data_IF_344963027361
#
_entry.id   IF_344963027361
#
_cell.length_a   1.000
_cell.length_b   1.000
_cell.length_c   1.000
_cell.angle_alpha   90.00
_cell.angle_beta   90.00
_cell.angle_gamma   90.00
#
_symmetry.space_group_name_H-M   'P 1'
#
loop_
_entity.id
_entity.type
_entity.pdbx_description
1 polymer ?
#
# COMPACT_ATOMS: atom_id res chain seq x y z
N UNK A 1 12.68 17.08 9.93
CA UNK A 1 11.51 16.82 8.64
C UNK A 1 12.97 17.08 7.48
N UNK A 2 11.92 16.18 6.55
CA UNK A 2 13.02 16.41 5.15
C UNK A 2 12.91 17.36 4.38
N UNK A 3 14.44 18.22 4.69
CA UNK A 3 14.35 19.07 4.07
C UNK A 3 14.97 18.43 2.09
N UNK A 4 13.65 18.66 1.27
CA UNK A 4 13.83 17.80 0.02
C UNK A 4 11.98 17.78 -0.60
N UNK A 5 12.12 18.17 -2.14
CA UNK A 5 11.04 17.91 -3.28
C UNK A 5 11.26 17.06 -3.45
N UNK A 6 9.55 16.86 -3.80
CA UNK A 6 9.06 15.20 -3.72
C UNK A 6 7.88 16.08 -5.53
N UNK A 7 8.39 15.45 -6.41
CA UNK A 7 6.87 14.97 -7.58
C UNK A 7 6.71 13.82 -7.47
N UNK A 8 5.32 13.72 -7.18
CA UNK A 8 4.27 12.83 -7.48
C UNK A 8 3.62 12.62 -8.99
N UNK A 9 3.87 11.61 -9.33
CA UNK A 9 3.06 11.03 -10.44
C UNK A 9 2.38 10.37 -10.85
N UNK A 10 0.86 11.15 -10.87
CA UNK A 10 -0.68 10.44 -10.55
C UNK A 10 -0.96 10.57 -8.63
N UNK A 11 -2.25 10.62 -8.79
CA UNK A 11 -2.35 11.12 -7.11
C UNK A 11 -4.30 10.56 -7.10
N UNK A 12 -4.32 9.44 -7.73
CA UNK A 12 -5.21 8.45 -7.19
C UNK A 12 -5.09 8.13 -5.69
N UNK A 13 -6.11 6.72 -5.53
CA UNK A 13 -6.63 6.46 -3.93
C UNK A 13 -4.97 6.34 -3.72
N UNK A 14 -4.40 5.80 -3.71
CA UNK A 14 -2.51 5.52 -3.50
C UNK A 14 -1.73 6.67 -2.90
N UNK A 15 -1.89 7.21 -4.45
CA UNK A 15 -0.55 8.60 -3.97
C UNK A 15 -1.77 9.87 -3.23
N UNK A 16 -2.88 9.74 -3.26
CA UNK A 16 -3.69 10.63 -2.45
C UNK A 16 -3.30 10.19 -1.07
N UNK A 17 -3.86 9.21 -0.70
CA UNK A 17 -3.19 8.48 0.64
C UNK A 17 -1.69 8.69 1.05
N UNK A 18 -0.96 8.22 0.72
CA UNK A 18 0.79 9.19 1.09
C UNK A 18 1.16 10.60 0.87
N UNK A 19 -0.28 11.51 -0.01
CA UNK A 19 0.02 12.76 0.34
C UNK A 19 -0.34 13.39 1.70
N UNK A 20 -1.65 12.51 1.78
CA UNK A 20 -2.36 13.25 3.30
C UNK A 20 -1.53 12.57 4.62
N UNK A 21 -1.39 11.52 4.59
CA UNK A 21 0.10 10.80 5.34
C UNK A 21 1.21 11.71 5.70
N UNK A 22 1.88 12.55 4.77
CA UNK A 22 3.25 13.39 4.48
C UNK A 22 2.26 14.60 4.93
N UNK A 23 1.17 15.34 4.83
CA UNK A 23 1.08 16.36 5.62
C UNK A 23 0.40 16.09 6.64
N UNK A 24 -0.04 15.25 7.21
CA UNK A 24 -0.10 14.71 8.78
C UNK A 24 1.01 14.74 9.66
N UNK A 25 2.17 14.37 9.02
CA UNK A 25 3.65 14.54 9.73
C UNK A 25 4.14 15.40 9.07
N UNK A 26 3.44 16.89 8.51
CA UNK A 26 3.81 18.27 8.59
C UNK A 26 5.05 18.22 7.19
N UNK A 27 5.03 17.36 6.52
CA UNK A 27 5.83 18.15 4.81
C UNK A 27 5.03 18.65 4.45
N UNK A 28 5.73 19.91 4.05
CA UNK A 28 5.21 21.36 3.42
C UNK A 28 4.81 21.21 1.94
N UNK A 29 3.51 21.68 1.96
CA UNK A 29 2.95 21.28 0.62
C UNK A 29 3.96 22.27 -0.84
N UNK A 30 3.92 23.28 -0.32
CA UNK A 30 5.39 23.68 -1.42
C UNK A 30 6.64 23.09 -1.58
N UNK A 31 7.16 22.10 -1.00
CA UNK A 31 7.80 21.26 -1.36
C UNK A 31 7.35 20.04 -2.55
N UNK A 32 6.06 19.55 -2.74
CA UNK A 32 5.23 18.87 -3.06
C UNK A 32 4.28 19.33 -4.71
N UNK A 33 5.10 18.89 -5.53
CA UNK A 33 4.60 19.34 -7.20
C UNK A 33 3.94 17.88 -7.37
N UNK A 34 2.71 17.71 -7.85
CA UNK A 34 1.78 16.81 -8.15
C UNK A 34 1.67 17.03 -10.01
N UNK A 35 1.90 15.67 -10.72
CA UNK A 35 1.50 15.48 -11.76
C UNK A 35 0.19 14.51 -11.77
N UNK A 36 -1.17 15.16 -11.83
CA UNK A 36 -2.40 14.55 -11.84
C UNK A 36 -3.08 14.89 -13.75
N UNK A 37 -3.28 14.35 -14.49
CA UNK A 37 -3.99 14.46 -15.40
C UNK A 37 -5.30 14.38 -14.87
N UNK A 38 -5.99 13.93 -14.62
CA UNK A 38 -7.54 14.50 -14.30
C UNK A 38 -7.93 15.72 -13.60
N UNK A 39 -6.54 16.48 -13.03
CA UNK A 39 -6.44 17.62 -12.45
C UNK A 39 -6.45 17.98 -10.64
N UNK A 40 -6.51 18.94 -10.75
CA UNK A 40 -6.83 19.05 -8.86
C UNK A 40 -7.83 18.62 -8.51
N UNK A 41 -9.15 19.00 -8.89
CA UNK A 41 -10.11 17.71 -8.16
C UNK A 41 -10.12 16.64 -8.00
N UNK A 42 -9.50 15.93 -8.70
CA UNK A 42 -9.32 14.44 -8.41
C UNK A 42 -8.43 13.81 -7.20
N UNK A 43 -7.68 14.79 -6.41
CA UNK A 43 -6.81 14.73 -5.33
C UNK A 43 -7.31 14.84 -4.19
N UNK A 44 -8.76 15.09 -4.28
CA UNK A 44 -9.61 14.65 -2.97
C UNK A 44 -9.07 16.13 -1.75
N UNK A 45 -9.33 15.64 -0.17
CA UNK A 45 -9.02 17.03 0.39
C UNK A 45 -7.73 17.48 0.60
N UNK A 46 -6.77 16.31 0.49
CA UNK A 46 -5.39 17.25 0.08
C UNK A 46 -4.97 18.76 -0.93
N UNK A 47 -5.93 18.66 -2.06
CA UNK A 47 -6.09 19.80 -3.11
C UNK A 47 -6.97 20.85 -2.52
N UNK A 48 -7.23 21.30 -1.51
CA UNK A 48 -7.86 22.29 -0.96
C UNK A 48 -6.95 23.22 -0.26
N UNK A 49 -5.31 22.41 -0.23
CA UNK A 49 -4.04 23.23 0.30
C UNK A 49 -3.80 24.09 -0.56
N UNK A 50 -3.98 25.59 -0.31
CA UNK A 50 -3.79 26.69 -1.75
C UNK A 50 -2.43 26.44 -1.77
N UNK A 51 -1.49 26.18 -1.20
CA UNK A 51 0.34 26.27 -1.39
C UNK A 51 0.72 24.98 -2.25
N UNK A 52 -0.15 23.75 -2.74
CA UNK A 52 0.20 22.66 -3.39
C UNK A 52 -0.30 22.89 -4.72
N UNK A 53 0.96 22.92 -5.51
CA UNK A 53 1.27 22.78 -7.05
C UNK A 53 0.83 21.41 -7.51
N UNK A 54 -0.50 21.55 -8.73
CA UNK A 54 -0.81 20.59 -9.50
C UNK A 54 -1.01 20.61 -10.60
N UNK A 55 -0.40 20.04 -11.48
CA UNK A 55 0.01 19.98 -12.90
C UNK A 55 -0.81 18.87 -12.97
N UNK A 56 -1.23 19.27 -14.80
CA UNK A 56 -2.02 18.05 -15.83
C UNK A 56 -0.99 17.42 -16.31
N UNK A 57 0.34 17.99 -16.70
CA UNK A 57 1.24 17.36 -17.66
C UNK A 57 2.79 17.15 -17.23
N UNK A 58 3.62 16.64 -17.45
CA UNK A 58 5.28 16.44 -17.35
C UNK A 58 5.98 17.60 -17.71
N UNK A 59 4.90 18.07 -19.26
CA UNK A 59 5.46 19.43 -19.58
C UNK A 59 5.58 20.43 -19.01
N UNK A 60 4.21 20.81 -18.19
CA UNK A 60 4.45 21.82 -17.24
C UNK A 60 5.36 22.05 -15.79
N UNK A 61 6.01 20.53 -15.09
CA UNK A 61 7.31 21.05 -14.71
C UNK A 61 8.37 21.74 -14.97
N UNK A 62 8.07 23.00 -13.83
CA UNK A 62 9.23 23.88 -14.25
C UNK A 62 10.90 23.23 -14.78
N UNK A 63 11.53 23.50 -15.65
CA UNK A 63 12.63 22.86 -16.38
C UNK A 63 13.79 23.07 -15.84
N UNK A 64 13.87 24.10 -14.53
CA UNK A 64 14.80 24.38 -13.32
C UNK A 64 14.78 23.38 -11.84
N UNK A 65 13.59 22.69 -12.03
CA UNK A 65 12.81 21.74 -11.08
C UNK A 65 13.65 20.51 -10.99
N UNK A 66 14.23 20.33 -9.85
CA UNK A 66 15.55 19.46 -9.32
C UNK A 66 15.03 18.58 -8.36
N UNK A 67 13.92 17.42 -8.31
CA UNK A 67 13.48 16.94 -7.34
C UNK A 67 14.43 15.93 -6.72
N UNK A 68 14.53 15.59 -5.09
CA UNK A 68 14.95 14.62 -4.59
C UNK A 68 14.29 13.47 -4.92
N UNK A 69 13.23 13.30 -5.11
CA UNK A 69 12.33 11.96 -4.95
C UNK A 69 11.00 12.36 -5.96
N UNK A 70 11.03 11.03 -6.88
CA UNK A 70 10.07 11.15 -7.84
C UNK A 70 9.30 10.16 -7.61
N UNK A 71 7.94 10.01 -7.43
CA UNK A 71 7.14 8.71 -6.83
C UNK A 71 6.22 8.56 -7.90
N UNK A 72 6.10 7.35 -8.68
CA UNK A 72 5.13 7.14 -9.25
C UNK A 72 4.07 6.04 -8.39
N UNK A 73 2.71 6.66 -9.15
CA UNK A 73 1.60 6.25 -8.15
C UNK A 73 0.30 6.44 -9.41
N UNK A 74 0.93 5.95 -10.61
CA UNK A 74 -0.36 5.57 -11.69
C UNK A 74 -0.71 4.32 -11.88
N UNK A 75 -1.58 4.44 -12.28
CA UNK A 75 -1.98 2.68 -12.91
C UNK A 75 -1.16 1.65 -13.71
N UNK A 76 -0.93 0.54 -13.20
CA UNK A 76 0.21 -0.14 -14.18
C UNK A 76 -0.06 0.18 -15.75
N UNK A 77 -1.00 0.23 -16.26
CA UNK A 77 -1.06 0.04 -18.23
C UNK A 77 -0.85 1.63 -17.74
N UNK A 78 -1.04 2.77 -17.02
CA UNK A 78 -0.26 3.90 -17.70
C UNK A 78 1.09 4.44 -17.42
N UNK A 79 1.44 3.97 -16.64
CA UNK A 79 3.47 4.16 -16.64
C UNK A 79 4.01 3.97 -17.93
N UNK A 80 3.63 3.21 -18.90
CA UNK A 80 4.59 3.09 -20.32
C UNK A 80 4.39 4.18 -21.07
N UNK A 81 2.86 5.33 -20.24
CA UNK A 81 3.12 6.25 -21.47
C UNK A 81 3.77 7.65 -21.04
N UNK A 82 4.07 7.68 -19.45
CA UNK A 82 4.40 9.05 -18.97
C UNK A 82 6.10 8.43 -18.66
N UNK A 83 6.55 7.71 -18.63
CA UNK A 83 7.70 7.36 -17.67
C UNK A 83 8.88 8.25 -18.02
N UNK A 84 8.80 7.91 -19.69
CA UNK A 84 10.12 8.79 -20.41
C UNK A 84 10.66 9.93 -20.15
N UNK A 85 8.98 10.80 -19.85
CA UNK A 85 8.98 12.29 -19.52
C UNK A 85 9.93 12.46 -18.65
N UNK A 86 9.83 11.91 -17.46
CA UNK A 86 11.08 11.66 -16.27
C UNK A 86 12.56 11.74 -16.28
N UNK A 87 12.65 11.01 -17.62
CA UNK A 87 14.21 10.27 -17.87
C UNK A 87 15.20 11.97 -17.74
N UNK A 88 14.83 12.94 -17.99
CA UNK A 88 15.32 14.58 -17.44
C UNK A 88 15.83 14.91 -16.40
N UNK A 89 15.15 14.28 -15.24
CA UNK A 89 15.27 14.48 -13.55
C UNK A 89 16.31 13.48 -13.32
N UNK A 90 17.20 12.21 -13.90
CA UNK A 90 18.09 11.53 -13.44
C UNK A 90 19.50 12.32 -13.23
N UNK A 91 19.68 13.31 -13.62
CA UNK A 91 20.91 13.91 -14.12
C UNK A 91 21.32 14.31 -12.30
N UNK A 92 20.40 14.76 -11.85
CA UNK A 92 20.58 15.20 -10.14
C UNK A 92 20.20 14.17 -9.43
N UNK A 93 20.06 12.52 -10.05
CA UNK A 93 20.09 11.52 -9.22
C UNK A 93 19.11 11.16 -8.13
N UNK A 94 17.80 11.86 -8.26
CA UNK A 94 16.54 11.37 -7.43
C UNK A 94 16.40 10.04 -6.85
N UNK A 95 15.89 10.06 -6.12
CA UNK A 95 15.20 8.68 -5.71
C UNK A 95 14.36 8.51 -6.44
N UNK A 96 14.20 7.21 -7.78
CA UNK A 96 12.91 7.10 -8.27
C UNK A 96 11.97 5.77 -6.93
N UNK A 97 11.13 6.62 -6.49
CA UNK A 97 9.91 5.38 -5.87
C UNK A 97 8.99 4.71 -6.67
N UNK A 98 8.25 3.86 -7.25
CA UNK A 98 7.50 3.37 -7.62
C UNK A 98 6.56 2.25 -6.09
N UNK A 99 4.93 2.73 -6.37
CA UNK A 99 4.20 1.93 -5.87
C UNK A 99 2.61 1.55 -6.69
N UNK A 100 3.59 1.43 -7.82
CA UNK A 100 2.98 0.55 -9.24
C UNK A 100 2.94 -0.90 -9.08
N UNK A 101 2.08 -1.88 -9.04
CA UNK A 101 1.56 -3.43 -9.23
C UNK A 101 2.49 -3.64 -10.44
N UNK A 102 3.26 -4.83 -10.24
CA UNK A 102 3.76 -5.49 -11.45
C UNK A 102 4.73 -4.53 -11.67
N UNK A 103 5.31 -4.02 -11.59
CA UNK A 103 6.43 -3.18 -12.48
C UNK A 103 7.84 -3.46 -11.79
N UNK A 104 8.63 -3.85 -12.45
CA UNK A 104 9.87 -4.58 -11.79
C UNK A 104 10.93 -3.38 -11.91
N UNK A 105 12.14 -3.86 -10.80
CA UNK A 105 13.15 -2.35 -10.77
C UNK A 105 13.81 -2.36 -12.01
N UNK A 106 13.87 -3.48 -13.06
CA UNK A 106 14.37 -3.80 -14.14
C UNK A 106 13.35 -2.65 -15.39
N UNK A 107 12.63 -2.41 -15.09
CA UNK A 107 11.13 -1.57 -15.80
C UNK A 107 11.78 -0.51 -15.58
N UNK A 108 11.91 0.08 -14.62
CA UNK A 108 12.18 1.41 -14.63
C UNK A 108 13.25 1.59 -14.95
N UNK A 109 14.77 1.08 -15.01
CA UNK A 109 15.88 0.93 -15.22
C UNK A 109 15.81 1.47 -16.73
N UNK A 110 15.16 0.58 -17.45
CA UNK A 110 15.04 0.45 -18.89
C UNK A 110 14.84 1.60 -19.53
N UNK A 111 13.73 2.56 -18.29
CA UNK A 111 13.05 3.77 -19.77
C UNK A 111 13.99 5.53 -18.51
N UNK A 112 14.61 5.18 -17.63
CA UNK A 112 15.13 5.96 -16.36
C UNK A 112 16.76 5.67 -16.46
N UNK A 113 17.13 4.51 -17.16
CA UNK A 113 18.99 4.51 -17.44
C UNK A 113 19.16 3.60 -15.81
N UNK A 114 20.30 2.23 -16.20
CA UNK A 114 20.27 1.43 -15.50
C UNK A 114 21.33 2.33 -14.06
N UNK A 115 21.70 3.59 -13.87
CA UNK A 115 22.53 4.08 -12.88
C UNK A 115 21.18 5.07 -12.10
N UNK A 116 19.94 4.47 -12.43
CA UNK A 116 18.71 4.94 -11.53
C UNK A 116 18.76 4.61 -10.61
N UNK A 117 18.77 5.37 -9.05
CA UNK A 117 18.27 4.39 -7.92
C UNK A 117 16.89 4.28 -8.08
N UNK A 118 16.56 3.04 -7.85
CA UNK A 118 14.90 2.83 -7.91
C UNK A 118 14.41 2.22 -6.40
N UNK A 119 13.63 2.51 -5.86
CA UNK A 119 13.26 1.88 -4.97
C UNK A 119 11.69 0.91 -5.53
N UNK A 120 11.07 0.08 -5.41
CA UNK A 120 9.82 -0.72 -5.91
C UNK A 120 9.10 -0.93 -4.59
N UNK A 121 8.14 -0.87 -4.09
CA UNK A 121 7.39 -0.38 -2.89
C UNK A 121 5.68 -1.17 -3.24
N UNK A 122 5.68 -1.84 -2.38
CA UNK A 122 3.92 -2.24 -2.33
C UNK A 122 3.14 -2.12 -1.49
N UNK A 123 2.14 -0.68 -1.43
CA UNK A 123 1.85 -0.56 -0.11
C UNK A 123 0.61 -1.27 -0.58
N UNK A 124 -0.31 -1.29 0.88
CA UNK A 124 -1.77 -1.41 0.94
C UNK A 124 -2.80 -0.66 1.22
N UNK A 125 -3.99 -0.48 0.95
CA UNK A 125 -5.52 0.63 1.20
C UNK A 125 -5.41 0.67 2.77
N UNK A 126 -4.90 0.35 3.55
CA UNK A 126 -5.12 0.99 4.85
C UNK A 126 -4.22 2.23 4.71
N UNK A 127 -3.07 2.15 4.02
CA UNK A 127 -2.69 3.42 3.88
C UNK A 127 -3.40 4.44 3.77
N UNK A 128 -4.41 4.68 3.32
CA UNK A 128 -5.64 5.93 3.45
C UNK A 128 -5.70 6.23 4.93
N UNK A 129 -5.88 5.60 6.06
CA UNK A 129 -5.73 5.82 7.45
C UNK A 129 -4.75 5.84 8.07
N UNK A 130 -3.27 5.91 7.58
CA UNK A 130 -2.19 5.34 8.21
C UNK A 130 -1.95 4.28 9.51
N UNK A 131 -2.94 3.10 8.63
CA UNK A 131 -2.53 1.98 9.49
C UNK A 131 -2.28 0.86 8.27
N UNK A 132 -1.46 1.85 6.58
CA UNK A 132 -0.87 0.62 6.25
C UNK A 132 0.66 -0.28 6.15
N UNK A 133 1.18 -0.95 5.31
CA UNK A 133 2.30 -2.03 5.34
C UNK A 133 2.44 -1.62 3.81
N UNK A 134 3.91 -1.13 3.93
CA UNK A 134 4.63 -0.91 2.78
C UNK A 134 5.64 -1.56 2.62
N UNK A 135 5.84 -2.52 1.54
CA UNK A 135 7.74 -3.72 1.66
C UNK A 135 7.80 -2.83 0.09
N UNK A 136 9.46 -2.90 0.37
CA UNK A 136 10.21 -2.45 -0.43
C UNK A 136 11.43 -3.00 -0.79
N UNK A 137 11.60 -2.97 -1.81
CA UNK A 137 12.70 -3.50 -2.40
C UNK A 137 13.74 -2.15 -3.39
N UNK A 138 14.98 -2.46 -3.42
CA UNK A 138 15.79 -1.29 -3.57
C UNK A 138 16.81 -1.68 -4.39
N UNK A 139 17.14 -1.31 -5.81
CA UNK A 139 18.34 -1.55 -6.34
C UNK A 139 19.46 -0.90 -5.85
N UNK A 140 20.91 -1.50 -6.15
CA UNK A 140 21.62 -1.17 -5.65
C UNK A 140 22.07 -0.19 -5.58
N UNK A 141 21.97 0.88 -6.58
CA UNK A 141 21.79 2.27 -6.43
C UNK A 141 21.65 3.02 -5.56
N UNK A 142 20.84 2.58 -4.65
CA UNK A 142 19.73 3.55 -3.28
C UNK A 142 20.79 3.23 -2.56
N UNK A 143 21.19 4.38 -2.15
CA UNK A 143 22.34 4.76 -1.16
C UNK A 143 21.24 4.47 0.22
N UNK A 144 21.90 4.17 1.47
CA UNK A 144 21.41 4.30 2.53
C UNK A 144 20.71 6.17 3.48
N UNK A 145 20.87 6.99 2.67
CA UNK A 145 20.63 8.19 2.66
C UNK A 145 19.13 8.02 2.04
N UNK A 146 19.61 7.74 0.70
CA UNK A 146 17.89 7.40 0.22
C UNK A 146 17.45 6.52 0.80
N UNK A 147 17.03 5.28 0.92
CA UNK A 147 16.31 4.01 1.75
C UNK A 147 15.91 5.21 2.81
N UNK A 148 16.69 5.44 3.57
CA UNK A 148 16.39 6.78 5.16
C UNK A 148 14.97 7.25 4.73
N UNK A 149 15.25 8.38 3.70
CA UNK A 149 14.04 9.12 3.12
C UNK A 149 12.82 7.99 2.29
N UNK A 150 13.03 7.17 1.79
CA UNK A 150 11.99 6.30 1.68
C UNK A 150 11.33 5.34 3.14
N UNK A 151 11.90 5.43 4.08
CA UNK A 151 11.37 4.63 5.08
C UNK A 151 10.29 6.18 5.85
N UNK A 152 11.21 7.34 5.48
CA UNK A 152 10.09 8.46 5.65
C UNK A 152 8.77 8.70 5.54
N UNK A 153 8.96 8.28 4.19
CA UNK A 153 7.86 8.81 2.78
C UNK A 153 6.72 7.96 3.23
N UNK A 154 7.13 6.83 3.62
CA UNK A 154 6.28 5.36 3.29
C UNK A 154 5.54 4.84 4.49
N UNK A 155 6.74 5.53 5.40
CA UNK A 155 6.53 5.60 6.88
C UNK A 155 5.19 6.19 7.21
N UNK A 156 4.83 7.33 6.41
CA UNK A 156 3.47 8.19 6.56
C UNK A 156 2.35 7.73 6.32
N UNK A 157 2.11 6.64 6.12
CA UNK A 157 0.66 5.70 5.78
C UNK A 157 0.62 4.46 5.94
N UNK A 158 1.99 4.43 7.42
CA UNK A 158 2.38 3.24 7.88
C UNK A 158 3.35 2.41 8.46
N UNK A 159 3.37 1.12 8.34
CA UNK A 159 4.54 0.37 8.49
C UNK A 159 5.39 0.01 7.29
N UNK A 160 6.49 0.44 7.47
CA UNK A 160 7.81 0.19 6.82
C UNK A 160 8.35 -1.51 6.99
N UNK A 161 8.98 -2.28 5.75
CA UNK A 161 9.59 -3.32 6.04
C UNK A 161 10.25 -3.55 4.50
N UNK A 162 11.49 -3.90 4.61
CA UNK A 162 12.45 -4.11 3.35
C UNK A 162 13.11 -6.10 3.11
N UNK A 163 12.86 -6.20 2.02
CA UNK A 163 13.32 -7.60 1.00
C UNK A 163 14.32 -7.32 0.35
N UNK A 164 15.20 -8.32 0.88
CA UNK A 164 16.26 -7.88 -0.57
C UNK A 164 16.18 -8.43 -1.51
N UNK A 165 15.02 -9.50 -2.07
CA UNK A 165 15.12 -9.82 -3.16
C UNK A 165 13.44 -9.84 -4.04
N UNK A 166 13.84 -9.11 -5.25
CA UNK A 166 12.40 -8.44 -5.80
C UNK A 166 11.17 -9.67 -6.34
N UNK A 167 12.13 -11.09 -6.21
CA UNK A 167 11.05 -12.46 -6.38
C UNK A 167 9.63 -12.37 -5.65
N UNK A 168 10.39 -12.03 -4.38
CA UNK A 168 9.44 -12.38 -3.09
C UNK A 168 7.95 -10.90 -3.37
N UNK A 169 8.16 -9.85 -4.43
CA UNK A 169 6.97 -8.95 -4.37
C UNK A 169 5.83 -9.48 -5.09
N UNK A 170 5.68 -10.60 -5.78
CA UNK A 170 4.31 -11.34 -5.74
C UNK A 170 3.67 -12.12 -4.77
N UNK A 171 4.37 -12.46 -3.34
CA UNK A 171 3.81 -13.21 -2.49
C UNK A 171 3.57 -12.30 -1.56
N UNK A 172 4.35 -11.16 -1.39
CA UNK A 172 3.96 -9.87 -0.66
C UNK A 172 2.55 -9.25 -1.36
N UNK A 173 2.04 -9.07 -2.26
CA UNK A 173 1.06 -8.69 -3.33
C UNK A 173 -0.12 -9.34 -3.19
N UNK A 174 -0.39 -10.61 -2.55
CA UNK A 174 -1.09 -11.84 -2.26
C UNK A 174 -1.33 -11.34 -0.48
N UNK A 175 -0.74 -11.22 -0.12
CA UNK A 175 -0.31 -11.40 1.34
C UNK A 175 -0.83 -9.53 1.54
N UNK A 176 -0.35 -8.98 1.61
CA UNK A 176 -0.72 -7.50 1.94
C UNK A 176 -1.64 -6.71 0.92
N UNK A 177 -1.10 -6.66 -0.27
CA UNK A 177 -1.79 -6.10 -1.00
C UNK A 177 -3.01 -6.55 -1.23
N UNK A 178 -3.35 -7.21 -2.07
CA UNK A 178 -4.84 -8.03 -2.07
C UNK A 178 -5.69 -8.44 -0.90
N UNK A 179 -4.55 -8.22 0.63
CA UNK A 179 -5.14 -8.76 1.86
C UNK A 179 -5.66 -8.20 2.96
N UNK A 180 -6.56 -6.76 2.60
CA UNK A 180 -7.29 -6.06 3.04
C UNK A 180 -8.81 -6.40 2.42
N UNK A 181 -8.90 -6.95 1.38
CA UNK A 181 -10.11 -7.83 0.40
C UNK A 181 -10.37 -8.75 1.03
N UNK A 182 -9.95 -9.28 1.61
CA UNK A 182 -10.19 -10.86 2.10
C UNK A 182 -10.35 -10.48 3.63
N UNK A 183 -9.88 -9.41 4.41
CA UNK A 183 -10.71 -9.08 5.63
C UNK A 183 -12.05 -8.24 5.24
N UNK A 184 -12.33 -7.90 4.08
CA UNK A 184 -13.75 -7.27 4.03
C UNK A 184 -14.44 -8.05 3.95
N UNK A 185 -13.81 -9.16 2.83
CA UNK A 185 -14.97 -10.62 3.03
C UNK A 185 -15.55 -11.04 3.90
N UNK A 186 -14.27 -11.01 5.10
CA UNK A 186 -14.54 -11.81 6.13
C UNK A 186 -15.88 -11.13 7.54
N UNK A 187 -15.78 -9.82 6.81
CA UNK A 187 -16.66 -8.62 7.73
C UNK A 187 -18.00 -9.47 7.36
N UNK A 188 -18.33 -9.56 5.64
CA UNK A 188 -19.30 -9.25 4.96
C UNK A 188 -19.91 -10.51 4.82
N UNK A 189 -19.05 -11.90 4.59
CA UNK A 189 -19.84 -13.33 5.63
C UNK A 189 -19.77 -13.92 6.91
N UNK A 190 -19.15 -12.92 7.52
CA UNK A 190 -19.24 -12.93 9.32
C UNK A 190 -21.21 -11.99 9.57
N UNK A 191 -21.21 -11.33 8.69
CA UNK A 191 -22.49 -10.44 9.10
C UNK A 191 -23.47 -11.40 8.57
N UNK A 192 -23.53 -12.15 7.08
CA UNK A 192 -24.40 -12.47 6.70
C UNK A 192 -24.65 -14.19 7.55
N UNK A 193 -23.73 -14.77 8.01
CA UNK A 193 -23.91 -15.81 8.96
C UNK A 193 -24.19 -14.85 10.80
N UNK A 194 -24.33 -14.07 11.13
CA UNK A 194 -25.01 -13.73 11.54
C UNK A 194 -26.33 -12.99 12.17
N UNK A 195 -27.17 -12.97 10.75
CA UNK A 195 -28.30 -12.65 10.22
C UNK A 195 -28.86 -13.90 10.17
N UNK A 196 -28.05 -14.99 9.59
CA UNK A 196 -28.81 -16.69 9.81
C UNK A 196 -29.33 -17.08 10.85
N UNK A 197 -28.27 -17.16 11.71
CA UNK A 197 -28.60 -16.77 13.14
C UNK A 197 -29.74 -16.18 13.93
N UNK A 198 -30.37 -15.36 13.16
CA UNK A 198 -31.44 -14.87 14.26
C UNK A 198 -31.40 -13.12 14.05
N UNK A 199 -29.81 -12.36 13.82
CA UNK A 199 -29.49 -10.92 14.14
C UNK A 199 -30.40 -10.71 13.09
N UNK A 200 -30.15 -8.92 12.85
CA UNK A 200 -30.87 -7.96 12.25
C UNK A 200 -30.04 -7.46 11.57
N UNK A 201 -30.00 -7.80 10.24
CA UNK A 201 -29.06 -6.83 9.20
C UNK A 201 -28.08 -6.24 9.85
N UNK A 202 -28.99 -4.93 10.38
CA UNK A 202 -27.82 -3.72 10.81
C UNK A 202 -27.05 -4.31 12.16
N UNK A 203 -27.81 -4.73 12.83
CA UNK A 203 -26.78 -5.19 14.44
C UNK A 203 -25.47 -6.30 13.78
N UNK A 204 -26.06 -7.15 12.72
CA UNK A 204 -24.70 -8.12 12.10
C UNK A 204 -23.53 -7.84 12.09
N UNK A 205 -23.72 -6.73 10.71
CA UNK A 205 -23.01 -5.73 10.25
C UNK A 205 -22.22 -5.08 11.02
N UNK A 206 -22.69 -4.03 11.83
CA UNK A 206 -21.89 -3.52 12.99
C UNK A 206 -21.51 -4.38 14.25
N UNK A 207 -21.44 -5.82 14.33
CA UNK A 207 -21.10 -6.41 14.96
C UNK A 207 -19.85 -6.98 14.70
N UNK A 208 -19.81 -7.61 12.87
CA UNK A 208 -19.24 -7.96 12.16
C UNK A 208 -17.55 -7.41 11.95
N UNK A 209 -18.70 -6.05 11.42
CA UNK A 209 -17.48 -4.89 11.90
C UNK A 209 -16.52 -4.20 13.08
N UNK A 210 -17.07 -4.19 14.13
CA UNK A 210 -16.43 -4.21 15.16
C UNK A 210 -15.65 -5.40 15.76
N UNK A 211 -16.04 -6.36 15.94
CA UNK A 211 -15.06 -7.41 16.14
C UNK A 211 -13.89 -7.79 15.12
N UNK A 212 -14.02 -7.67 14.06
CA UNK A 212 -13.06 -7.69 12.66
C UNK A 212 -11.59 -6.56 13.38
N UNK A 213 -12.33 -5.08 13.56
CA UNK A 213 -11.11 -4.13 13.84
C UNK A 213 -10.94 -4.17 15.72
N UNK A 214 -11.44 -4.55 16.02
CA UNK A 214 -11.30 -5.18 17.58
C UNK A 214 -9.97 -5.87 17.51
N UNK A 215 -10.38 -7.39 17.15
CA UNK A 215 -9.24 -8.46 16.84
C UNK A 215 -7.94 -7.74 16.55
N UNK A 216 -8.54 -7.06 15.17
CA UNK A 216 -6.69 -6.51 14.68
C UNK A 216 -6.49 -5.57 15.17
N UNK A 217 -7.09 -4.38 16.22
CA UNK A 217 -5.85 -3.56 17.06
C UNK A 217 -5.34 -4.52 18.19
N UNK A 218 -5.85 -5.53 19.02
CA UNK A 218 -5.33 -6.50 19.44
C UNK A 218 -3.89 -6.95 18.89
N UNK A 219 -4.14 -7.39 17.80
CA UNK A 219 -2.95 -8.06 16.92
C UNK A 219 -1.74 -6.43 16.86
N UNK A 220 -2.37 -5.56 16.44
CA UNK A 220 -1.19 -4.29 16.64
C UNK A 220 -0.59 -4.23 18.19
N UNK A 221 -1.46 -4.36 18.76
CA UNK A 221 -0.97 -3.37 19.88
C UNK A 221 -0.66 -4.60 21.33
N UNK A 222 -0.64 -5.49 21.06
CA UNK A 222 -0.34 -6.50 22.39
C UNK A 222 0.61 -7.66 21.29
N UNK A 223 1.64 -8.30 22.78
CA UNK A 223 2.43 -8.65 22.60
C UNK A 223 2.56 -10.42 22.33
N UNK A 224 1.12 -10.86 22.19
CA UNK A 224 0.53 -12.08 21.66
C UNK A 224 1.02 -12.71 20.65
N UNK A 225 0.83 -13.57 20.01
CA UNK A 225 1.35 -14.28 19.13
C UNK A 225 -0.38 -14.31 18.80
N UNK A 226 -0.90 -14.08 17.27
CA UNK A 226 -2.23 -14.35 17.04
C UNK A 226 -2.94 -16.08 17.37
N UNK A 227 -1.86 -17.24 17.61
CA UNK A 227 -2.66 -18.18 17.92
C UNK A 227 -2.85 -17.75 19.42
N UNK A 228 -2.37 -17.45 20.11
CA UNK A 228 -1.82 -17.30 21.76
C UNK A 228 -3.45 -15.96 22.12
N UNK A 229 -3.94 -15.28 21.14
CA UNK A 229 -4.97 -14.59 20.77
C UNK A 229 -6.29 -15.26 20.84
N UNK A 230 -6.12 -16.33 19.85
CA UNK A 230 -7.15 -17.36 19.74
C UNK A 230 -7.11 -18.09 20.75
N UNK A 231 -6.22 -19.03 21.45
CA UNK A 231 -6.43 -19.63 22.57
C UNK A 231 -7.57 -18.56 23.59
N UNK A 232 -6.95 -17.95 23.97
CA UNK A 232 -6.97 -16.68 25.57
C UNK A 232 -8.63 -16.68 25.22
N UNK A 233 -9.16 -16.23 23.95
CA UNK A 233 -10.79 -16.20 23.97
C UNK A 233 -11.46 -17.75 23.60
N UNK A 234 -10.76 -19.07 23.66
CA UNK A 234 -11.22 -20.39 23.68
C UNK A 234 -10.94 -21.13 24.78
N UNK A 235 -12.64 -21.05 25.26
CA UNK A 235 -13.02 -22.17 26.50
C UNK A 235 -13.54 -22.93 25.77
N UNK A 236 -12.38 -24.53 26.79
CA UNK A 236 -12.78 -25.53 26.41
C UNK A 236 -14.41 -25.99 26.56
N UNK A 237 -15.07 -26.66 25.16
CA UNK A 237 -16.50 -27.28 25.80
C UNK A 237 -17.45 -25.72 25.48
N UNK A 238 -16.85 -24.48 24.91
CA UNK A 238 -17.51 -23.10 24.65
C UNK A 238 -17.72 -23.35 23.02
N UNK A 239 -19.10 -21.72 22.93
CA UNK A 239 -18.78 -21.44 21.55
C UNK A 239 -18.49 -21.69 20.60
N UNK A 240 -16.73 -20.65 20.70
CA UNK A 240 -15.88 -20.41 20.59
C UNK A 240 -14.78 -21.99 19.89
N UNK A 241 -14.96 -22.64 20.96
CA UNK A 241 -14.47 -23.82 20.30
C UNK A 241 -15.11 -24.88 19.28
N UNK A 242 -16.35 -25.35 19.41
CA UNK A 242 -17.22 -25.47 18.59
C UNK A 242 -17.24 -24.69 16.91
N UNK A 243 -17.27 -23.28 16.91
CA UNK A 243 -17.00 -23.14 15.48
C UNK A 243 -15.64 -23.21 15.34
N UNK A 244 -14.16 -23.10 15.80
CA UNK A 244 -13.16 -23.25 15.34
C UNK A 244 -12.93 -24.86 14.90
N UNK A 245 -13.79 -25.91 15.20
CA UNK A 245 -13.55 -27.22 15.72
C UNK A 245 -13.81 -27.33 13.67
N UNK A 246 -14.87 -26.56 13.01
CA UNK A 246 -15.49 -26.58 11.76
C UNK A 246 -14.40 -25.43 10.90
N UNK A 247 -14.00 -24.12 11.70
CA UNK A 247 -13.00 -23.32 10.82
C UNK A 247 -11.86 -23.56 10.80
N UNK A 248 -11.57 -24.88 11.47
CA UNK A 248 -9.43 -25.54 11.48
C UNK A 248 -9.70 -26.86 10.44
N UNK A 249 -10.95 -27.23 10.37
CA UNK A 249 -11.03 -28.33 9.61
C UNK A 249 -9.68 -28.75 8.20
N UNK A 250 -9.87 -29.24 7.55
CA UNK A 250 -9.41 -29.47 6.08
C UNK A 250 -10.31 -29.11 4.88
N UNK A 251 -11.71 -28.68 5.40
CA UNK A 251 -12.42 -27.33 4.69
C UNK A 251 -12.38 -26.11 5.09
N UNK A 252 -11.89 -25.69 5.55
CA UNK A 252 -12.04 -25.00 6.82
C UNK A 252 -11.36 -23.46 6.05
N UNK A 253 -10.98 -22.36 7.46
CA UNK A 253 -10.46 -21.35 6.90
C UNK A 253 -9.00 -21.58 6.24
N UNK A 254 -8.30 -22.11 6.80
CA UNK A 254 -7.08 -22.61 6.53
C UNK A 254 -6.28 -23.01 5.01
N UNK A 255 -7.01 -24.11 4.42
CA UNK A 255 -6.76 -24.30 3.64
C UNK A 255 -7.30 -23.51 2.42
N UNK A 256 -8.52 -22.88 2.69
CA UNK A 256 -9.52 -21.91 1.27
C UNK A 256 -8.00 -20.84 1.44
N UNK A 257 -7.90 -20.04 2.85
CA UNK A 257 -7.05 -18.79 2.38
C UNK A 257 -5.90 -18.93 1.87
N UNK A 258 -5.10 -20.27 1.88
CA UNK A 258 -3.63 -20.57 1.06
C UNK A 258 -4.06 -20.49 -0.19
N UNK A 259 -5.00 -20.87 -0.90
CA UNK A 259 -5.48 -21.49 -2.05
C UNK A 259 -5.88 -20.28 -2.63
N UNK A 260 -6.72 -19.01 -2.25
CA UNK A 260 -6.87 -17.71 -2.21
C UNK A 260 -5.37 -16.64 -2.60
N UNK A 261 -4.48 -16.90 -1.38
CA UNK A 261 -3.36 -16.41 -1.47
C UNK A 261 -2.27 -16.80 -2.74
N UNK A 262 -2.32 -18.22 -2.97
CA UNK A 262 -1.63 -18.84 -4.17
C UNK A 262 -2.33 -18.17 -5.90
N UNK A 263 -3.30 -18.50 -5.47
CA UNK A 263 -4.56 -17.97 -6.73
C UNK A 263 -3.58 -16.21 -7.08
N UNK A 264 -4.03 -15.38 -5.80
CA UNK A 264 -3.33 -13.98 -5.94
C UNK A 264 -1.69 -13.80 -6.35
N UNK A 265 -1.01 -14.40 -5.99
CA UNK A 265 0.70 -14.30 -6.39
C UNK A 265 0.26 -15.33 -7.69
N UNK A 266 0.02 -15.56 -8.20
CA UNK A 266 -0.19 -16.55 -9.42
C UNK A 266 -0.31 -15.51 -10.55
N UNK A 267 -1.51 -14.80 -10.32
CA UNK A 267 -1.88 -13.64 -10.69
C UNK A 267 -1.48 -12.33 -10.65
N UNK A 268 -0.46 -12.21 -9.66
CA UNK A 268 0.78 -11.16 -9.92
C UNK A 268 1.79 -11.18 -10.71
N UNK A 269 2.44 -12.66 -10.79
CA UNK A 269 3.76 -12.64 -11.71
C UNK A 269 2.67 -12.74 -13.02
N UNK A 270 1.48 -13.16 -13.54
CA UNK A 270 0.74 -12.91 -14.92
C UNK A 270 0.64 -11.21 -15.41
N UNK A 271 0.57 -10.21 -14.66
CA UNK A 271 0.49 -8.59 -14.31
C UNK A 271 1.95 -8.67 -14.99
N UNK A 272 2.47 -9.24 -13.94
CA UNK A 272 4.32 -8.62 -14.15
C UNK A 272 4.93 -8.60 -15.34
N UNK A 273 4.76 -9.80 -15.84
CA UNK A 273 5.48 -9.94 -17.13
C UNK A 273 4.65 -9.60 -18.52
#
# INVERSE_FOLDING_TARGET
MTSGTILLVGCGKMGGALLQGWFNRGVNPVDVIIVEPAGRSAIGECAKHPALTVLAKIDDVPSDFLPDVVIFAVKPFVVGDVIDGYKRFTKSRPLFVSVIAGKTIAYFKQHLGEEAPVVRVMPNTPAAIGKGISVCVASPEVGASQRKVCDLLMGAAGTVTWITDEGQMDAVTAVSGSGPAYVFLLAECLAEAGVAVGLSPDLADRLARETIAGAGAMLAELPDAAATLRQNVTTPGGTTAAALEYLMSERGFGPQLKAAVAAAAQRSKELGS
#
